data_IF_971946974233
#
_entry.id   IF_971946974233
#
_cell.length_a   1.000
_cell.length_b   1.000
_cell.length_c   1.000
_cell.angle_alpha   90.00
_cell.angle_beta   90.00
_cell.angle_gamma   90.00
#
_symmetry.space_group_name_H-M   'P 1'
#
loop_
_entity.id
_entity.type
_entity.pdbx_description
1 polymer ?
#
# COMPACT_ATOMS: atom_id res chain seq x y z
N UNK A 1 18.81 -8.26 7.00
CA UNK A 1 18.28 -8.51 5.48
C UNK A 1 17.87 -7.41 4.59
N UNK A 2 18.69 -7.31 3.78
CA UNK A 2 17.99 -6.09 2.59
C UNK A 2 16.99 -5.96 2.43
N UNK A 3 16.43 -5.14 2.86
CA UNK A 3 14.63 -5.16 2.26
C UNK A 3 14.89 -4.48 1.05
N UNK A 4 14.13 -5.24 -0.32
CA UNK A 4 14.24 -4.67 -1.28
C UNK A 4 13.17 -3.49 -1.32
N UNK A 5 13.57 -2.27 -1.70
CA UNK A 5 12.97 -0.83 -2.24
C UNK A 5 12.35 -1.14 -3.02
N UNK A 6 11.26 -0.53 -3.04
CA UNK A 6 10.21 0.48 -3.96
C UNK A 6 10.11 1.38 -4.06
N UNK A 7 9.93 2.09 -5.81
CA UNK A 7 9.43 3.54 -5.47
C UNK A 7 9.03 3.24 -6.67
N UNK A 8 8.07 3.80 -6.81
CA UNK A 8 6.33 3.34 -8.01
C UNK A 8 5.33 4.65 -8.08
N UNK A 9 5.28 4.94 -9.40
CA UNK A 9 3.78 5.78 -9.94
C UNK A 9 3.07 5.01 -10.20
N UNK A 10 1.94 4.63 -9.78
CA UNK A 10 1.14 3.95 -10.34
C UNK A 10 -0.79 4.58 -10.06
N UNK A 11 -1.80 4.04 -10.48
CA UNK A 11 -3.02 4.20 -10.56
C UNK A 11 -3.36 3.21 -9.16
N UNK A 12 -4.58 4.05 -8.51
CA UNK A 12 -4.82 3.32 -7.47
C UNK A 12 -6.80 2.21 -8.15
N UNK A 13 -6.49 0.97 -7.99
CA UNK A 13 -7.41 0.35 -8.28
C UNK A 13 -8.79 0.66 -7.93
N UNK A 14 -9.00 0.59 -6.75
CA UNK A 14 -10.26 1.00 -5.67
C UNK A 14 -10.00 1.54 -4.92
N UNK A 15 -10.88 2.16 -3.93
CA UNK A 15 -11.15 2.42 -2.37
C UNK A 15 -10.12 1.95 -1.56
N UNK A 16 -9.69 2.59 -0.52
CA UNK A 16 -8.68 2.03 -0.04
C UNK A 16 -9.66 1.31 1.54
N UNK A 17 -9.26 0.16 1.63
CA UNK A 17 -9.77 0.02 2.93
C UNK A 17 -8.88 -0.14 4.55
N UNK A 18 -9.61 0.58 5.12
CA UNK A 18 -8.99 0.87 6.46
C UNK A 18 -9.78 0.00 7.88
N UNK A 19 -8.25 -0.27 8.73
CA UNK A 19 -8.68 -1.48 9.54
C UNK A 19 -7.76 -0.75 10.79
N UNK A 20 -7.77 -1.56 12.18
CA UNK A 20 -7.05 -1.47 13.35
C UNK A 20 -6.42 -2.84 13.36
N UNK A 21 -4.93 -2.90 13.56
CA UNK A 21 -4.29 -4.15 14.38
C UNK A 21 -3.51 -3.44 15.52
N UNK A 22 -3.59 -5.06 16.14
CA UNK A 22 -2.94 -4.97 17.28
C UNK A 22 -1.44 -5.22 17.28
N UNK A 23 -0.42 -4.36 17.31
CA UNK A 23 1.46 -4.74 17.53
C UNK A 23 1.61 -4.11 18.93
N UNK A 24 2.51 -4.88 19.47
CA UNK A 24 3.26 -4.35 20.39
C UNK A 24 2.27 -4.15 21.53
N UNK A 25 1.05 -4.75 22.10
CA UNK A 25 0.13 -3.78 23.00
C UNK A 25 -0.15 -2.95 22.51
N UNK A 26 -0.12 -2.06 21.43
CA UNK A 26 -0.46 -0.65 20.45
C UNK A 26 -1.66 -1.66 19.85
N UNK A 27 -2.84 -0.57 19.77
CA UNK A 27 -3.90 -0.32 18.20
C UNK A 27 -2.93 0.55 17.16
N UNK A 28 -2.98 -0.07 16.07
CA UNK A 28 -2.17 0.42 14.86
C UNK A 28 -3.20 0.41 13.35
N UNK A 29 -3.66 1.77 13.34
CA UNK A 29 -4.06 1.97 12.19
C UNK A 29 -3.75 1.41 11.48
N UNK A 30 -4.32 1.43 10.24
CA UNK A 30 -3.99 0.48 8.89
C UNK A 30 -4.56 0.80 7.29
N UNK A 31 -4.25 1.41 6.66
CA UNK A 31 -4.94 1.18 5.24
C UNK A 31 -4.04 0.46 4.13
N UNK A 32 -4.87 -0.57 3.72
CA UNK A 32 -4.67 -1.49 2.54
C UNK A 32 -5.37 -0.86 0.85
N UNK A 33 -4.41 -1.12 0.26
CA UNK A 33 -4.91 -0.41 -0.83
C UNK A 33 -3.82 -1.32 -2.27
N UNK A 34 -4.70 -1.49 -3.76
CA UNK A 34 -4.09 -2.28 -4.63
C UNK A 34 -3.92 -1.18 -5.56
N UNK A 35 -2.50 -0.74 -6.18
CA UNK A 35 -1.85 -0.06 -7.45
C UNK A 35 -1.68 -1.12 -8.61
N UNK A 36 -2.10 -0.49 -9.95
CA UNK A 36 -2.13 -0.62 -10.83
C UNK A 36 -1.27 -0.29 -11.57
N UNK A 37 -0.03 -0.65 -12.27
CA UNK A 37 0.47 0.06 -13.09
C UNK A 37 0.58 -0.60 -14.70
N UNK A 38 0.33 0.55 -15.67
CA UNK A 38 -0.33 0.08 -16.95
C UNK A 38 0.75 0.61 -17.85
N UNK A 39 1.62 0.78 -17.64
CA UNK A 39 3.28 0.94 -18.72
C UNK A 39 3.54 -0.20 -18.49
N UNK A 40 3.98 -0.90 -19.95
CA UNK A 40 4.92 -1.89 -20.92
C UNK A 40 4.32 -3.27 -21.24
N UNK A 41 4.65 -4.08 -20.78
CA UNK A 41 3.98 -5.57 -21.38
C UNK A 41 2.83 -5.94 -20.52
N UNK A 42 2.19 -5.16 -19.88
CA UNK A 42 0.63 -5.51 -19.56
C UNK A 42 0.46 -4.71 -18.22
N UNK A 43 -0.47 -5.32 -17.13
CA UNK A 43 -0.78 -4.30 -15.94
C UNK A 43 -0.15 -5.10 -14.83
N UNK A 44 0.51 -4.65 -14.35
CA UNK A 44 1.49 -5.25 -12.85
C UNK A 44 0.41 -4.47 -11.81
N UNK A 45 0.11 -5.58 -10.56
CA UNK A 45 -0.43 -4.75 -9.61
C UNK A 45 0.18 -5.06 -8.61
N UNK A 46 0.63 -4.19 -7.62
CA UNK A 46 0.71 -4.24 -6.14
C UNK A 46 0.05 -3.95 -4.95
N UNK A 47 -0.34 -4.82 -4.08
CA UNK A 47 -1.28 -4.83 -3.25
C UNK A 47 0.40 -4.00 -1.85
N UNK A 48 -0.46 -2.73 -1.57
CA UNK A 48 0.35 -1.44 -0.47
C UNK A 48 -0.32 -1.78 0.94
N UNK A 49 0.05 -1.48 2.04
CA UNK A 49 -0.01 -1.42 3.59
C UNK A 49 0.29 -0.34 4.17
N UNK A 50 -0.21 0.69 4.37
CA UNK A 50 0.31 2.07 5.19
C UNK A 50 -0.24 1.71 6.51
N UNK A 51 0.77 2.41 7.53
CA UNK A 51 0.57 2.14 8.83
C UNK A 51 0.77 3.65 9.62
N UNK A 52 -0.11 3.86 10.70
CA UNK A 52 -0.03 4.89 11.64
C UNK A 52 -0.64 5.94 11.31
N UNK A 53 -0.07 7.53 11.50
CA UNK A 53 -0.21 8.51 10.99
C UNK A 53 -0.44 8.61 9.35
N UNK A 54 0.30 7.85 8.59
CA UNK A 54 0.60 8.07 7.04
C UNK A 54 -1.14 7.52 6.64
N UNK A 55 -2.05 6.74 7.17
CA UNK A 55 -2.99 6.42 7.08
C UNK A 55 -4.02 7.54 6.47
N UNK A 56 -3.88 8.44 7.56
CA UNK A 56 -4.20 10.06 7.19
C UNK A 56 -4.29 10.31 5.64
N UNK A 57 -3.27 10.26 4.87
CA UNK A 57 -3.05 10.79 3.91
C UNK A 57 -4.03 9.59 3.38
N UNK A 58 -4.37 8.37 3.21
CA UNK A 58 -4.90 7.38 2.07
C UNK A 58 -5.96 7.76 2.14
N UNK A 59 -7.12 9.01 3.16
CA UNK A 59 -8.37 8.84 3.42
C UNK A 59 -8.97 9.91 2.25
N UNK A 60 -7.83 10.71 1.45
CA UNK A 60 -7.88 11.29 0.20
C UNK A 60 -7.82 11.03 -0.97
N UNK A 61 -7.44 9.44 -1.52
CA UNK A 61 -7.30 8.40 -2.40
C UNK A 61 -8.41 8.22 -3.02
N UNK A 62 -8.63 8.48 -4.33
CA UNK A 62 -9.65 8.45 -4.96
C UNK A 62 -9.37 7.32 -6.01
N UNK A 63 -10.65 6.33 -6.66
CA UNK A 63 -9.76 5.14 -7.51
C UNK A 63 -9.38 6.29 -8.79
N UNK A 64 -8.56 5.52 -9.20
CA UNK A 64 -7.88 6.23 -10.81
C UNK A 64 -6.79 7.05 -10.21
N UNK A 65 -6.59 7.67 -9.12
CA UNK A 65 -5.61 8.49 -8.61
C UNK A 65 -4.06 7.99 -8.93
N UNK A 66 -3.37 8.91 -9.31
CA UNK A 66 -2.05 8.70 -9.41
C UNK A 66 -1.33 8.77 -8.41
N UNK A 67 -0.97 7.71 -7.72
CA UNK A 67 -0.06 7.77 -6.44
C UNK A 67 1.20 7.44 -6.34
N UNK A 68 2.12 8.36 -5.50
CA UNK A 68 3.40 7.82 -5.14
C UNK A 68 3.83 6.99 -3.72
N UNK A 69 4.30 5.94 -4.26
CA UNK A 69 4.96 5.29 -3.04
C UNK A 69 6.11 5.02 -2.81
N UNK A 70 6.92 4.90 -1.94
CA UNK A 70 8.44 4.65 -1.64
C UNK A 70 8.21 3.76 -0.72
N UNK A 71 8.48 2.81 -0.70
CA UNK A 71 8.71 1.64 0.81
C UNK A 71 9.46 0.46 0.39
N UNK A 72 9.39 -0.53 1.05
CA UNK A 72 10.01 -1.78 0.46
C UNK A 72 9.30 -2.71 0.72
N UNK A 73 9.49 -4.33 0.59
CA UNK A 73 8.68 -5.32 -0.35
C UNK A 73 8.66 -5.94 0.83
N UNK A 74 7.12 -6.81 1.45
CA UNK A 74 7.25 -7.00 2.19
C UNK A 74 6.65 -8.55 2.28
N UNK A 75 7.07 -10.35 2.33
CA UNK A 75 6.78 -11.25 1.67
C UNK A 75 6.25 -11.56 2.73
N UNK A 76 5.40 -11.90 2.93
CA UNK A 76 4.23 -12.44 4.50
C UNK A 76 4.34 -14.12 4.01
N UNK A 77 5.00 -14.46 4.45
CA UNK A 77 5.37 -15.99 4.22
C UNK A 77 3.79 -16.64 5.61
N UNK A 78 2.57 -17.33 4.40
CA UNK A 78 1.70 -17.94 5.42
C UNK A 78 2.92 -19.14 6.05
N UNK A 79 2.58 -19.13 7.29
CA UNK A 79 3.29 -20.29 8.32
C UNK A 79 2.30 -21.71 8.23
#
# INVERSE_FOLDING_TARGET
>A
MDREMININANLVKEAEFSEIEKDGKSVQVANFALVKNYGKGKEYTNCSVYGIKVEIVKEFEKGNLIHVFGYFKENKKG
#
